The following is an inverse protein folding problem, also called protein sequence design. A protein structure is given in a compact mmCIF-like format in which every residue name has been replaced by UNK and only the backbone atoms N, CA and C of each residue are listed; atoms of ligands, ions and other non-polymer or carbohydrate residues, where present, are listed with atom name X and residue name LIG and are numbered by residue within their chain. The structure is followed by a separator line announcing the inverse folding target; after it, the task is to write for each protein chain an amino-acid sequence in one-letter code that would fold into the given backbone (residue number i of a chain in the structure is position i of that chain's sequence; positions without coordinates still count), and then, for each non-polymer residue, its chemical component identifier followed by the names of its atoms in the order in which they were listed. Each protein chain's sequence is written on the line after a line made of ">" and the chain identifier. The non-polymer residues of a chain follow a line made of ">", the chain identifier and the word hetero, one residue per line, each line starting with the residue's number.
data_IF_576146795841
#
_entry.id   IF_576146795841
#
_cell.length_a   1.000
_cell.length_b   1.000
_cell.length_c   1.000
_cell.angle_alpha   90.00
_cell.angle_beta   90.00
_cell.angle_gamma   90.00
#
_symmetry.space_group_name_H-M   'P 1'
#
loop_
_entity.id
_entity.type
_entity.pdbx_description
1 polymer ?
#
# COMPACT_ATOMS: atom_id res chain seq x y z
N UNK A 1 -2.17 -57.35 57.37
CA UNK A 1 -1.84 -56.17 57.80
C UNK A 1 -3.10 -54.97 57.25
N UNK A 2 -3.50 -53.90 57.23
CA UNK A 2 -4.81 -52.96 57.28
C UNK A 2 -4.10 -51.97 56.34
N UNK A 3 -4.84 -51.52 55.13
CA UNK A 3 -6.17 -50.12 54.99
C UNK A 3 -6.46 -50.11 53.96
N UNK A 4 -7.20 -50.25 53.21
CA UNK A 4 -8.38 -49.21 52.82
C UNK A 4 -7.92 -47.87 52.04
N UNK A 5 -8.22 -47.48 51.26
CA UNK A 5 -9.41 -46.37 50.65
C UNK A 5 -9.63 -46.04 49.30
N UNK A 6 -11.00 -46.14 48.75
CA UNK A 6 -11.80 -45.09 47.69
C UNK A 6 -11.16 -43.78 47.35
N UNK A 7 -11.15 -43.12 46.09
CA UNK A 7 -11.49 -42.53 45.57
C UNK A 7 -12.06 -41.97 44.18
N UNK A 8 -13.09 -41.73 43.70
CA UNK A 8 -13.78 -41.28 42.21
C UNK A 8 -12.79 -40.11 41.68
N UNK A 9 -12.95 -40.60 40.44
CA UNK A 9 -12.34 -39.63 39.88
C UNK A 9 -12.95 -39.73 38.12
N UNK A 10 -14.45 -39.14 38.01
CA UNK A 10 -14.84 -39.07 36.60
C UNK A 10 -14.15 -37.62 36.19
N UNK A 11 -13.11 -38.53 34.60
CA UNK A 11 -12.19 -37.58 34.02
C UNK A 11 -12.88 -37.89 32.43
N UNK A 12 -13.63 -37.83 31.56
CA UNK A 12 -13.81 -37.89 30.53
C UNK A 12 -13.02 -37.94 29.66
N UNK A 13 -13.49 -39.38 29.06
CA UNK A 13 -12.43 -40.09 28.35
C UNK A 13 -12.04 -39.07 26.66
N UNK A 14 -10.89 -38.40 26.89
CA UNK A 14 -10.38 -38.15 25.34
C UNK A 14 -10.63 -39.19 24.56
N UNK A 15 -11.63 -39.08 23.16
CA UNK A 15 -11.27 -39.78 22.11
C UNK A 15 -9.80 -39.04 21.60
N UNK A 16 -9.15 -40.33 21.43
CA UNK A 16 -8.23 -39.79 20.65
C UNK A 16 -8.82 -40.29 18.88
N UNK A 17 -8.57 -38.95 18.72
CA UNK A 17 -8.88 -38.91 17.07
C UNK A 17 -7.68 -39.25 16.25
N UNK A 18 -7.91 -40.55 15.15
CA UNK A 18 -6.44 -41.12 14.90
C UNK A 18 -6.25 -39.29 14.00
N UNK A 19 -4.92 -39.10 13.50
CA UNK A 19 -4.81 -38.38 12.86
C UNK A 19 -4.77 -39.03 11.34
N UNK A 20 -6.06 -38.58 10.79
CA UNK A 20 -5.53 -39.49 9.13
C UNK A 20 -4.63 -38.56 8.57
N UNK A 21 -3.52 -39.45 8.14
CA UNK A 21 -2.23 -39.30 7.24
C UNK A 21 -2.99 -38.35 6.17
N UNK A 22 -3.20 -37.11 6.32
CA UNK A 22 -3.48 -36.11 5.24
C UNK A 22 -2.21 -35.71 4.62
N UNK A 23 -1.85 -36.74 3.26
CA UNK A 23 -1.24 -36.66 2.32
C UNK A 23 -1.39 -35.04 1.95
N UNK A 24 -1.22 -33.77 2.25
CA UNK A 24 -0.89 -31.83 2.19
C UNK A 24 0.65 -32.74 1.96
N UNK A 25 0.51 -32.76 0.51
CA UNK A 25 1.80 -32.42 -0.02
C UNK A 25 1.56 -31.03 -0.35
N UNK A 26 1.92 -30.34 0.72
CA UNK A 26 2.14 -29.02 -0.02
C UNK A 26 2.83 -28.82 -1.20
N UNK A 27 2.27 -28.66 -2.26
CA UNK A 27 2.13 -28.14 -3.76
C UNK A 27 3.52 -26.48 -3.63
N UNK A 28 4.41 -26.94 -3.07
CA UNK A 28 5.60 -25.59 -3.11
C UNK A 28 5.37 -25.63 -4.53
N UNK A 29 4.41 -24.13 -4.85
CA UNK A 29 4.20 -23.21 -6.08
C UNK A 29 5.87 -23.18 -6.74
N UNK A 30 6.43 -23.60 -7.44
CA UNK A 30 7.75 -23.20 -8.06
C UNK A 30 7.91 -21.51 -8.03
N UNK A 31 8.39 -21.16 -8.17
CA UNK A 31 8.85 -19.30 -8.25
C UNK A 31 8.38 -19.59 -9.80
N UNK A 32 7.70 -18.58 -10.49
CA UNK A 32 7.46 -18.71 -11.36
C UNK A 32 9.01 -17.59 -12.09
N UNK A 33 9.41 -18.61 -12.88
CA UNK A 33 10.69 -18.25 -14.20
C UNK A 33 10.48 -16.68 -14.58
N UNK A 34 11.18 -16.13 -14.00
CA UNK A 34 11.42 -14.24 -14.75
C UNK A 34 11.72 -14.37 -15.89
N UNK A 35 11.19 -13.79 -17.16
CA UNK A 35 11.25 -13.51 -18.19
C UNK A 35 11.64 -12.47 -18.47
N UNK A 36 12.60 -11.92 -19.28
CA UNK A 36 13.50 -10.54 -19.61
C UNK A 36 12.16 -9.14 -19.84
N UNK A 37 10.84 -10.08 -20.29
CA UNK A 37 10.18 -8.47 -20.36
C UNK A 37 9.94 -8.65 -18.78
N UNK A 38 9.67 -9.29 -17.71
CA UNK A 38 9.53 -9.05 -16.40
C UNK A 38 10.76 -8.37 -15.94
N UNK A 39 12.05 -8.42 -16.27
CA UNK A 39 13.38 -7.83 -15.85
C UNK A 39 13.21 -7.05 -16.14
N UNK A 40 12.86 -6.38 -17.87
CA UNK A 40 12.57 -5.09 -18.40
C UNK A 40 11.49 -4.27 -17.69
N UNK A 41 10.59 -4.57 -17.82
CA UNK A 41 9.50 -4.10 -16.68
C UNK A 41 9.66 -3.53 -15.05
N UNK A 42 10.13 -4.57 -14.50
CA UNK A 42 11.14 -4.11 -13.02
C UNK A 42 11.70 -3.01 -12.71
N UNK A 43 12.60 -3.32 -14.21
CA UNK A 43 13.60 -1.75 -14.32
C UNK A 43 12.79 -0.59 -14.42
N UNK A 44 12.12 -1.04 -15.34
CA UNK A 44 11.11 0.79 -15.56
C UNK A 44 10.45 1.19 -14.41
N UNK A 45 9.51 0.23 -13.58
CA UNK A 45 9.37 0.52 -12.16
C UNK A 45 9.98 1.29 -11.96
N UNK A 46 11.34 1.10 -11.36
CA UNK A 46 12.54 1.53 -10.60
C UNK A 46 13.00 2.86 -11.11
N UNK A 47 13.03 2.62 -12.46
CA UNK A 47 13.34 4.43 -13.06
C UNK A 47 12.19 5.14 -12.67
N UNK A 48 11.03 4.79 -12.89
CA UNK A 48 9.83 5.16 -12.21
C UNK A 48 9.44 6.11 -11.06
N UNK A 49 9.99 5.03 -9.80
CA UNK A 49 10.04 5.41 -8.35
C UNK A 49 11.34 6.60 -8.31
N UNK A 50 12.01 6.26 -8.76
CA UNK A 50 13.32 7.11 -8.66
C UNK A 50 12.87 8.43 -8.89
N UNK A 51 12.55 8.75 -10.48
CA UNK A 51 12.15 10.26 -11.14
C UNK A 51 11.20 10.45 -9.72
N UNK A 52 10.14 10.15 -9.83
CA UNK A 52 8.91 10.74 -8.72
C UNK A 52 9.82 11.37 -7.39
N UNK A 53 10.42 10.16 -6.81
CA UNK A 53 11.35 10.42 -5.63
C UNK A 53 12.05 11.83 -6.08
N UNK A 54 12.95 11.74 -7.41
CA UNK A 54 13.73 12.56 -7.63
C UNK A 54 12.88 14.55 -7.73
N UNK A 55 11.41 14.29 -7.88
CA UNK A 55 11.00 15.54 -8.43
C UNK A 55 10.22 15.98 -7.00
N UNK A 56 9.76 15.09 -6.20
CA UNK A 56 9.37 15.18 -4.64
C UNK A 56 10.24 15.84 -4.00
N UNK A 57 11.73 15.35 -3.65
CA UNK A 57 12.13 15.37 -2.94
C UNK A 57 13.84 16.34 -3.47
N UNK A 58 13.87 16.17 -4.31
CA UNK A 58 15.49 17.04 -4.65
C UNK A 58 14.95 18.29 -4.84
N UNK A 59 15.89 18.98 -4.94
CA UNK A 59 15.98 20.73 -5.73
C UNK A 59 15.23 20.67 -6.71
N UNK A 60 14.22 20.94 -7.45
CA UNK A 60 13.86 21.26 -8.59
C UNK A 60 14.50 22.60 -8.86
N UNK A 61 14.27 23.05 -10.08
CA UNK A 61 14.67 24.42 -10.21
C UNK A 61 13.72 25.33 -10.59
N UNK A 62 13.42 26.46 -9.59
CA UNK A 62 12.62 27.52 -10.03
C UNK A 62 10.99 27.22 -9.28
N UNK A 63 11.73 25.35 -8.88
CA UNK A 63 10.27 25.14 -7.57
C UNK A 63 10.18 25.90 -6.14
N UNK A 64 9.64 26.65 -5.76
CA UNK A 64 9.49 27.69 -4.75
C UNK A 64 8.23 27.34 -4.27
N UNK A 65 6.93 27.43 -4.74
CA UNK A 65 5.44 27.14 -4.52
C UNK A 65 5.27 26.24 -3.67
N UNK A 66 4.56 25.65 -1.94
CA UNK A 66 4.38 24.99 -1.70
C UNK A 66 3.20 24.52 -2.31
N UNK A 67 3.37 22.76 -2.29
CA UNK A 67 2.15 22.52 -2.98
C UNK A 67 1.74 21.08 -2.12
N UNK A 68 0.61 20.37 -2.10
CA UNK A 68 0.60 18.96 -1.59
C UNK A 68 -0.08 17.71 -2.53
N UNK A 69 0.38 16.79 -2.83
CA UNK A 69 0.47 15.89 -3.67
C UNK A 69 -0.69 15.03 -2.60
N UNK A 70 -1.68 14.67 -3.21
CA UNK A 70 -2.28 13.56 -2.48
C UNK A 70 -3.02 12.09 -3.49
N UNK A 71 -2.77 11.11 -3.00
CA UNK A 71 -3.00 10.07 -3.79
C UNK A 71 -3.46 9.21 -2.60
N UNK A 72 -5.03 8.38 -3.57
CA UNK A 72 -5.86 7.67 -2.66
C UNK A 72 -6.22 6.43 -3.74
N UNK A 73 -5.99 5.17 -2.72
CA UNK A 73 -5.90 4.05 -3.59
C UNK A 73 -6.34 2.78 -2.66
N UNK A 74 -6.84 1.82 -2.83
CA UNK A 74 -7.51 0.71 -2.14
C UNK A 74 -6.19 0.77 -1.24
N UNK A 75 -6.75 0.27 -0.04
CA UNK A 75 -6.19 -0.08 1.57
C UNK A 75 -5.22 -1.36 1.02
N UNK A 76 -5.78 -2.56 0.29
CA UNK A 76 -4.94 -3.15 0.23
C UNK A 76 -3.72 -3.19 -1.07
N UNK A 77 -4.00 -2.53 -1.79
CA UNK A 77 -2.62 -2.15 -3.24
C UNK A 77 -1.82 -0.79 -2.72
N UNK A 78 -2.13 -0.38 -1.64
CA UNK A 78 -1.03 1.13 -0.54
C UNK A 78 0.50 0.17 -0.72
N UNK A 79 0.94 -0.96 -0.20
CA UNK A 79 1.62 -1.22 -0.37
C UNK A 79 2.58 -1.11 -1.73
N UNK A 80 2.05 -0.84 -2.75
CA UNK A 80 2.85 -0.32 -3.88
C UNK A 80 3.24 0.91 -3.50
N UNK A 81 3.10 1.80 -3.16
CA UNK A 81 3.72 3.06 -2.46
C UNK A 81 4.94 3.41 -2.04
N UNK A 82 5.30 1.97 -1.23
CA UNK A 82 6.17 1.96 0.14
C UNK A 82 7.50 2.72 -0.61
N UNK A 83 7.75 3.16 -1.47
CA UNK A 83 9.00 3.95 -2.66
C UNK A 83 9.05 5.30 -2.08
N UNK A 84 8.07 5.98 -1.76
CA UNK A 84 7.92 7.28 -1.00
C UNK A 84 9.02 7.50 -0.38
N UNK A 85 9.92 8.27 -0.43
CA UNK A 85 10.76 8.59 1.03
C UNK A 85 9.90 9.51 2.03
N UNK A 86 9.08 10.06 2.00
CA UNK A 86 8.25 10.66 3.05
C UNK A 86 6.95 11.07 2.78
N UNK A 87 6.11 11.15 3.35
CA UNK A 87 4.59 11.17 3.19
C UNK A 87 3.92 10.84 4.78
N UNK A 88 2.77 11.45 4.99
CA UNK A 88 1.74 11.20 5.69
C UNK A 88 0.49 9.98 5.11
N UNK A 89 0.11 9.27 5.81
CA UNK A 89 -1.11 8.04 5.78
C UNK A 89 -1.98 8.55 6.35
N UNK A 90 -3.23 8.12 6.16
CA UNK A 90 -4.69 8.08 7.02
C UNK A 90 -5.26 7.10 6.51
N UNK A 91 -6.40 6.68 7.03
CA UNK A 91 -7.21 5.64 6.53
C UNK A 91 -8.47 6.00 5.80
N UNK A 92 -9.22 6.20 5.01
CA UNK A 92 -10.34 6.61 4.34
C UNK A 92 -11.27 5.67 4.56
N UNK A 93 -12.72 5.70 5.12
CA UNK A 93 -13.27 4.86 4.81
C UNK A 93 -14.58 5.90 4.43
N UNK A 94 -15.05 5.58 2.58
CA UNK A 94 -16.08 5.48 2.40
C UNK A 94 -17.59 4.80 1.80
N UNK A 95 -18.71 4.89 2.41
CA UNK A 95 -19.63 4.60 2.23
C UNK A 95 -20.55 5.19 0.94
N UNK A 96 -20.40 4.36 -0.08
CA UNK A 96 -21.23 4.63 -1.35
C UNK A 96 -22.60 3.82 -1.25
N UNK A 97 -23.29 4.45 -1.39
CA UNK A 97 -25.24 3.83 -1.48
C UNK A 97 -25.48 2.60 -2.22
N UNK A 98 -24.43 2.28 -3.00
CA UNK A 98 -24.45 1.25 -3.59
C UNK A 98 -22.92 0.08 -3.40
N UNK A 99 -22.25 0.58 -2.71
CA UNK A 99 -20.65 -0.46 -2.75
C UNK A 99 -20.79 -0.56 -1.20
N UNK A 100 -19.99 -1.35 -0.91
CA UNK A 100 -19.41 -1.88 0.81
C UNK A 100 -18.64 -0.63 0.87
N UNK A 101 -18.00 -0.27 2.23
CA UNK A 101 -17.22 0.53 2.79
C UNK A 101 -16.10 0.33 2.22
N UNK A 102 -15.68 1.38 1.72
CA UNK A 102 -14.56 0.82 0.59
C UNK A 102 -13.69 1.73 1.05
N UNK A 103 -12.59 0.70 2.02
CA UNK A 103 -10.72 0.89 2.77
C UNK A 103 -9.91 1.82 1.41
N UNK A 104 -10.19 3.01 1.71
CA UNK A 104 -9.02 3.77 1.08
C UNK A 104 -7.58 4.02 1.95
N UNK A 105 -6.78 3.86 1.52
CA UNK A 105 -5.00 4.68 1.91
C UNK A 105 -5.30 6.00 1.55
N UNK A 106 -5.18 7.36 2.18
CA UNK A 106 -5.13 8.39 1.31
C UNK A 106 -3.29 8.68 1.72
N UNK A 107 -2.55 8.91 0.86
CA UNK A 107 -1.05 9.44 1.11
C UNK A 107 -1.20 11.16 0.76
N UNK A 108 -0.23 11.51 1.49
CA UNK A 108 -0.26 13.09 1.15
C UNK A 108 1.23 13.43 1.53
N UNK A 109 1.56 14.21 0.08
CA UNK A 109 3.25 14.61 0.22
C UNK A 109 3.39 15.99 -0.04
N UNK A 110 4.42 16.81 1.18
CA UNK A 110 4.41 18.09 0.72
C UNK A 110 5.62 18.18 -0.67
N UNK A 111 5.31 18.90 -1.03
CA UNK A 111 6.76 19.09 -2.52
C UNK A 111 6.47 20.65 -2.54
N UNK A 112 7.80 21.35 -3.63
CA UNK A 112 7.61 22.40 -4.55
C UNK A 112 7.35 22.10 -5.85
N UNK A 113 6.28 22.83 -6.45
CA UNK A 113 6.68 23.37 -7.47
C UNK A 113 6.96 24.78 -8.03
N UNK A 114 7.01 24.84 -9.30
CA UNK A 114 7.45 26.49 -9.72
C UNK A 114 6.01 26.64 -10.19
N UNK A 115 6.20 28.26 -10.26
CA UNK A 115 4.90 28.78 -11.01
C UNK A 115 3.91 28.72 -11.72
N UNK A 116 4.21 27.75 -12.73
CA UNK A 116 3.58 26.94 -13.57
C UNK A 116 3.41 25.43 -14.34
N UNK A 117 3.28 25.07 -12.76
CA UNK A 117 3.05 23.94 -12.20
C UNK A 117 3.73 23.00 -12.84
N UNK A 118 4.46 23.09 -13.11
CA UNK A 118 5.78 21.71 -14.32
C UNK A 118 5.71 20.75 -13.50
N UNK A 119 6.21 20.75 -12.21
CA UNK A 119 6.61 19.42 -11.39
C UNK A 119 5.36 18.93 -10.82
N UNK A 120 3.75 19.36 -10.54
CA UNK A 120 3.06 18.77 -10.42
C UNK A 120 2.52 17.81 -11.54
N UNK A 121 2.34 18.54 -12.80
CA UNK A 121 1.64 17.73 -14.02
C UNK A 121 3.00 16.91 -14.27
N UNK A 122 3.81 16.72 -13.69
CA UNK A 122 4.73 16.01 -14.57
C UNK A 122 4.65 14.42 -13.32
N UNK A 123 4.81 14.74 -12.16
CA UNK A 123 4.19 13.95 -10.79
C UNK A 123 2.91 13.49 -11.35
N UNK A 124 1.62 14.00 -11.64
CA UNK A 124 1.11 13.13 -12.18
C UNK A 124 1.02 11.97 -13.57
N UNK A 125 1.63 12.72 -14.63
CA UNK A 125 1.96 11.74 -14.76
C UNK A 125 2.68 10.38 -15.06
N UNK A 126 3.69 10.73 -14.01
CA UNK A 126 4.15 9.56 -13.88
C UNK A 126 3.90 8.51 -12.85
N UNK A 127 2.96 8.83 -11.99
CA UNK A 127 2.36 8.14 -10.95
C UNK A 127 0.96 7.43 -12.30
N UNK A 128 0.44 7.99 -13.00
CA UNK A 128 -0.64 7.39 -14.00
C UNK A 128 0.03 6.06 -14.59
N UNK A 129 1.46 6.34 -14.92
CA UNK A 129 2.23 5.32 -15.55
C UNK A 129 2.43 4.38 -14.64
N UNK A 130 3.08 4.59 -13.05
CA UNK A 130 3.19 3.39 -12.71
C UNK A 130 2.19 2.86 -11.81
N UNK A 131 0.99 3.85 -12.25
CA UNK A 131 -0.35 2.38 -12.05
C UNK A 131 -0.57 1.64 -12.82
N UNK A 132 -0.33 2.07 -13.75
CA UNK A 132 -0.49 0.70 -15.46
C UNK A 132 0.51 -0.20 -14.94
N UNK A 133 1.61 -0.21 -14.43
CA UNK A 133 2.82 -1.23 -14.45
C UNK A 133 2.28 -2.49 -13.29
N UNK A 134 1.75 -1.30 -12.22
CA UNK A 134 1.74 -1.66 -10.54
C UNK A 134 0.62 -2.60 -9.94
N UNK A 135 0.16 -1.39 -9.69
CA UNK A 135 -1.28 -1.43 -8.51
C UNK A 135 -2.78 -1.65 -9.50
N UNK A 136 -2.16 -1.21 -11.00
CA UNK A 136 -3.56 -1.41 -12.03
C UNK A 136 -4.81 -1.29 -11.43
N UNK A 137 -4.70 0.00 -10.56
CA UNK A 137 -6.50 0.55 -10.15
C UNK A 137 -6.82 1.18 -11.61
N UNK A 138 -8.04 0.83 -11.53
CA UNK A 138 -9.16 1.49 -12.79
C UNK A 138 -8.98 2.96 -12.87
N UNK A 139 -9.22 3.96 -12.06
CA UNK A 139 -8.62 5.10 -11.58
C UNK A 139 -7.73 5.01 -10.43
N UNK A 140 -6.40 5.23 -10.79
CA UNK A 140 -5.57 5.90 -9.14
C UNK A 140 -5.84 7.46 -9.06
N UNK A 141 -6.46 7.98 -8.02
CA UNK A 141 -7.06 8.89 -7.93
C UNK A 141 -5.60 9.75 -7.50
N UNK A 142 -5.27 10.74 -7.90
CA UNK A 142 -4.03 11.93 -8.38
C UNK A 142 -4.47 13.36 -8.28
N UNK A 143 -3.83 13.77 -7.34
CA UNK A 143 -3.87 15.14 -7.65
C UNK A 143 -2.90 16.19 -6.66
N UNK A 144 -2.59 17.68 -6.87
CA UNK A 144 -1.68 18.82 -6.49
C UNK A 144 -2.97 19.50 -6.25
N UNK A 145 -2.65 20.38 -4.84
CA UNK A 145 -2.87 21.56 -4.52
C UNK A 145 -2.18 21.88 -3.49
N UNK A 146 -3.10 23.71 -4.10
CA UNK A 146 -1.43 24.35 -3.42
C UNK A 146 -2.01 24.64 -1.83
N UNK A 147 -1.02 24.71 -0.85
CA UNK A 147 -0.93 24.52 0.38
C UNK A 147 -0.90 26.46 1.15
N UNK A 148 -2.53 26.61 1.04
CA UNK A 148 -2.75 28.32 1.65
C UNK A 148 -2.46 27.81 3.06
N UNK A 149 -1.49 28.54 3.37
CA UNK A 149 -0.94 29.01 4.92
C UNK A 149 -2.55 29.93 5.39
N UNK A 150 -3.78 28.78 5.35
CA UNK A 150 -4.81 29.71 6.31
C UNK A 150 -4.33 30.19 7.80
N UNK A 151 -2.96 31.09 7.97
CA UNK A 151 -2.95 31.14 9.34
C UNK A 151 -4.37 31.00 10.25
N UNK A 152 -4.31 30.77 11.08
CA UNK A 152 -5.39 31.00 12.39
C UNK A 152 -5.04 31.90 12.89
N UNK A 153 -5.37 33.35 12.35
CA UNK A 153 -6.21 34.59 13.04
C UNK A 153 -7.75 35.00 12.72
N UNK A 154 -8.01 34.29 14.26
CA UNK A 154 -9.13 34.50 14.86
C UNK A 154 -8.73 34.98 16.26
#
# INVERSE_FOLDING_TARGET
>A
MATRFMTKGKGAGRKVIPMKDSDATLKLKMPKKVTPADIKSSKDIYVLQDKINSLIFDRQKGAVDPEMLRIVILNEKAYHFRFLKGYTKWKAIGTWETYPDETNTVIEIMYRDTEDERVGIELVKLLEQYNELTSKEDKLFVATYPIEETSLYT
#
